data_IF_095521509641
#
_entry.id   IF_095521509641
#
_cell.length_a   1.000
_cell.length_b   1.000
_cell.length_c   1.000
_cell.angle_alpha   90.00
_cell.angle_beta   90.00
_cell.angle_gamma   90.00
#
_symmetry.space_group_name_H-M   'P 1'
#
loop_
_entity.id
_entity.type
_entity.pdbx_description
1 polymer ?
#
# COMPACT_ATOMS: atom_id res chain seq x y z
N UNK A 1 -1.14 24.44 -22.64
CA UNK A 1 0.41 24.15 -21.72
C UNK A 1 1.22 23.67 -23.01
N UNK A 2 1.85 23.11 -23.02
CA UNK A 2 2.71 22.35 -23.96
C UNK A 2 3.88 21.35 -22.66
N UNK A 3 3.65 20.28 -23.41
CA UNK A 3 4.70 19.24 -22.84
C UNK A 3 5.44 18.13 -24.05
N UNK A 4 6.71 19.01 -23.93
CA UNK A 4 7.66 17.99 -24.85
C UNK A 4 8.53 17.11 -24.46
N UNK A 5 8.17 15.92 -24.97
CA UNK A 5 9.80 14.83 -24.55
C UNK A 5 10.99 14.90 -25.26
N UNK A 6 12.18 14.85 -24.48
CA UNK A 6 13.59 14.78 -24.99
C UNK A 6 14.48 13.63 -25.03
N UNK A 7 15.18 13.26 -25.34
CA UNK A 7 16.67 12.53 -24.73
C UNK A 7 17.71 13.46 -23.93
N UNK A 8 17.99 12.90 -22.99
CA UNK A 8 19.47 13.47 -22.42
C UNK A 8 20.40 12.33 -22.20
N UNK A 9 21.35 12.06 -22.65
CA UNK A 9 22.54 11.43 -22.63
C UNK A 9 23.07 10.62 -21.22
N UNK A 10 22.42 9.95 -21.15
CA UNK A 10 23.41 9.55 -19.55
C UNK A 10 24.59 8.55 -19.75
N UNK A 11 24.47 7.54 -21.02
CA UNK A 11 25.90 6.33 -21.22
C UNK A 11 26.01 6.74 -22.76
N UNK A 12 26.85 5.99 -23.12
CA UNK A 12 27.39 5.52 -24.42
C UNK A 12 26.24 5.41 -25.43
N UNK A 13 25.11 4.55 -25.04
CA UNK A 13 24.27 3.71 -25.64
C UNK A 13 22.87 4.04 -25.41
N UNK A 14 22.60 4.70 -23.53
CA UNK A 14 21.26 4.92 -23.32
C UNK A 14 20.78 6.41 -22.96
N UNK A 15 20.16 6.90 -23.06
CA UNK A 15 19.32 8.24 -22.76
C UNK A 15 18.34 8.34 -21.68
N UNK A 16 17.96 9.30 -21.06
CA UNK A 16 16.82 9.51 -20.29
C UNK A 16 16.12 9.93 -21.06
N UNK A 17 14.87 9.61 -20.41
CA UNK A 17 13.80 10.69 -20.98
C UNK A 17 13.30 11.77 -20.18
N UNK A 18 13.52 13.07 -21.00
CA UNK A 18 13.07 14.54 -20.44
C UNK A 18 12.19 14.82 -20.80
N UNK A 19 11.14 15.87 -19.68
CA UNK A 19 10.04 16.35 -19.61
C UNK A 19 10.12 17.44 -19.62
N UNK A 20 9.69 18.49 -20.88
CA UNK A 20 9.50 20.13 -20.12
C UNK A 20 8.62 20.79 -20.63
N UNK A 21 7.69 21.08 -19.03
CA UNK A 21 6.60 21.83 -19.53
C UNK A 21 7.32 23.40 -19.73
N UNK A 22 5.59 23.79 -20.53
CA UNK A 22 5.83 25.21 -21.13
C UNK A 22 4.18 25.72 -20.84
N UNK A 23 4.18 26.79 -20.73
CA UNK A 23 3.09 27.48 -19.92
C UNK A 23 3.02 28.81 -19.95
N UNK A 24 2.48 30.24 -20.39
CA UNK A 24 2.93 31.63 -19.97
C UNK A 24 4.52 31.44 -19.41
N UNK A 25 4.62 31.48 -18.18
CA UNK A 25 5.62 31.76 -17.18
C UNK A 25 6.45 30.85 -16.74
N UNK A 26 6.03 29.61 -16.99
CA UNK A 26 7.03 28.34 -16.77
C UNK A 26 7.05 27.84 -17.78
N UNK A 27 8.31 27.38 -17.48
CA UNK A 27 9.34 26.60 -18.30
C UNK A 27 10.18 25.55 -17.45
N UNK A 28 9.45 24.35 -17.13
CA UNK A 28 10.00 23.15 -16.01
C UNK A 28 10.88 22.40 -17.14
N UNK A 29 11.78 21.80 -16.74
CA UNK A 29 12.71 20.83 -17.26
C UNK A 29 13.12 19.71 -16.27
N UNK A 30 12.66 18.27 -16.33
CA UNK A 30 12.61 17.76 -15.37
C UNK A 30 13.60 16.01 -16.51
N UNK A 31 14.08 15.38 -15.61
CA UNK A 31 15.08 14.18 -16.26
C UNK A 31 13.98 12.87 -15.56
N UNK A 32 13.31 12.29 -16.30
CA UNK A 32 12.68 11.26 -15.56
C UNK A 32 14.08 10.13 -15.64
N UNK A 33 13.77 8.66 -14.27
CA UNK A 33 14.42 8.14 -14.30
C UNK A 33 14.53 6.84 -15.72
N UNK A 34 13.30 7.46 -16.80
CA UNK A 34 13.22 6.28 -17.61
C UNK A 34 14.38 6.69 -18.80
N UNK A 35 15.36 4.55 -18.75
CA UNK A 35 16.14 5.20 -19.50
C UNK A 35 15.71 4.24 -21.08
N UNK A 36 16.05 4.92 -22.08
CA UNK A 36 16.01 4.10 -23.32
C UNK A 36 17.49 4.33 -24.19
N UNK A 37 17.08 2.67 -24.97
CA UNK A 37 18.73 2.85 -25.62
C UNK A 37 18.14 3.39 -26.62
N UNK A 38 19.39 4.27 -27.25
CA UNK A 38 19.68 5.46 -28.22
C UNK A 38 19.25 4.65 -29.52
N UNK A 39 19.85 3.57 -29.96
CA UNK A 39 19.71 3.33 -31.47
C UNK A 39 18.25 2.13 -31.69
N UNK A 40 17.95 2.37 -30.38
CA UNK A 40 16.22 1.35 -31.26
C UNK A 40 15.11 2.28 -30.34
N UNK A 41 15.38 3.50 -30.15
CA UNK A 41 14.55 4.29 -29.67
C UNK A 41 14.34 5.66 -30.57
N UNK A 42 12.86 5.43 -31.20
CA UNK A 42 12.52 6.70 -31.89
C UNK A 42 11.75 7.74 -31.26
N UNK A 43 12.77 8.96 -31.24
CA UNK A 43 12.23 10.26 -30.67
C UNK A 43 10.84 10.91 -30.93
N UNK A 44 10.70 10.28 -32.42
CA UNK A 44 9.39 11.36 -33.11
C UNK A 44 8.06 10.91 -32.71
N UNK A 45 8.02 9.55 -32.33
CA UNK A 45 6.99 8.85 -32.48
C UNK A 45 7.03 7.98 -30.58
N UNK A 46 8.04 8.53 -30.16
CA UNK A 46 8.12 8.16 -28.63
C UNK A 46 7.75 6.73 -28.37
N UNK A 47 8.23 6.26 -29.34
CA UNK A 47 8.21 4.32 -29.29
C UNK A 47 9.61 3.46 -29.56
N UNK A 48 10.05 2.24 -29.18
CA UNK A 48 10.53 1.60 -29.26
C UNK A 48 10.42 1.42 -31.50
N UNK A 49 11.82 1.14 -31.73
CA UNK A 49 11.80 0.93 -33.31
C UNK A 49 11.27 -0.70 -33.10
N UNK A 50 10.96 -1.53 -34.16
CA UNK A 50 10.63 -2.59 -34.46
C UNK A 50 12.48 -3.41 -34.05
N UNK A 51 12.22 -4.15 -32.94
CA UNK A 51 13.59 -4.86 -32.09
C UNK A 51 13.05 -6.05 -31.76
N UNK A 52 14.05 -7.22 -31.56
CA UNK A 52 13.98 -8.53 -30.78
C UNK A 52 14.92 -8.05 -29.56
N UNK A 53 15.94 -6.94 -29.69
CA UNK A 53 17.11 -6.42 -28.79
C UNK A 53 16.48 -5.90 -27.32
N UNK A 54 15.21 -5.71 -27.34
CA UNK A 54 14.19 -4.95 -26.36
C UNK A 54 13.17 -6.01 -26.22
N UNK A 55 12.99 -6.69 -24.79
CA UNK A 55 11.60 -7.61 -24.45
C UNK A 55 10.29 -6.47 -25.26
N UNK A 56 9.49 -7.30 -25.55
CA UNK A 56 7.83 -6.98 -25.91
C UNK A 56 7.58 -6.18 -24.82
N UNK A 57 7.61 -6.46 -23.42
CA UNK A 57 7.01 -5.85 -22.41
C UNK A 57 7.73 -4.63 -22.29
N UNK A 58 9.15 -4.40 -22.31
CA UNK A 58 9.44 -3.16 -22.36
C UNK A 58 8.87 -2.20 -23.32
N UNK A 59 8.96 -2.38 -24.77
CA UNK A 59 8.58 -1.57 -25.83
C UNK A 59 7.15 -1.34 -25.33
N UNK A 60 6.65 -1.75 -25.20
CA UNK A 60 4.97 -1.70 -24.72
C UNK A 60 4.93 -0.64 -23.57
N UNK A 61 5.70 -0.81 -22.11
CA UNK A 61 5.61 -0.24 -20.78
C UNK A 61 6.06 1.48 -21.12
N UNK A 62 6.94 1.50 -21.74
CA UNK A 62 7.51 2.52 -21.31
C UNK A 62 6.95 3.43 -22.09
N UNK A 63 6.11 3.74 -24.32
CA UNK A 63 5.46 4.60 -24.12
C UNK A 63 3.97 4.85 -23.44
N UNK A 64 3.62 3.28 -22.92
CA UNK A 64 2.68 3.82 -21.79
C UNK A 64 2.92 4.33 -20.54
N UNK A 65 3.78 4.16 -20.57
CA UNK A 65 4.32 4.97 -18.66
C UNK A 65 4.43 6.51 -19.11
N UNK A 66 5.29 7.07 -20.96
CA UNK A 66 5.09 7.90 -20.89
C UNK A 66 3.91 9.18 -21.27
N UNK A 67 3.27 8.88 -21.95
CA UNK A 67 1.74 8.74 -22.20
C UNK A 67 1.07 9.38 -20.66
N UNK A 68 0.89 8.21 -19.94
CA UNK A 68 0.28 8.17 -18.67
C UNK A 68 1.10 9.42 -17.89
N UNK A 69 2.43 9.96 -17.69
CA UNK A 69 3.18 10.80 -17.44
C UNK A 69 2.09 12.37 -18.34
N UNK A 70 2.76 11.93 -19.06
CA UNK A 70 1.98 13.53 -19.58
C UNK A 70 0.12 13.44 -19.99
N UNK A 71 -0.34 12.78 -19.44
CA UNK A 71 -1.88 13.27 -18.94
C UNK A 71 -2.49 13.27 -17.51
N UNK A 72 -1.43 12.41 -16.52
CA UNK A 72 -1.42 13.46 -15.43
C UNK A 72 -0.84 14.45 -15.27
N UNK A 73 0.08 14.80 -16.05
CA UNK A 73 0.84 16.37 -15.62
C UNK A 73 0.12 17.60 -16.50
N UNK A 74 -1.06 16.80 -17.24
CA UNK A 74 -2.08 17.84 -17.98
C UNK A 74 -3.68 18.49 -16.79
N UNK A 75 -3.54 16.79 -16.37
CA UNK A 75 -4.86 16.58 -15.35
C UNK A 75 -4.39 17.89 -14.46
N UNK A 76 -2.94 18.10 -13.78
CA UNK A 76 -2.82 18.06 -12.21
C UNK A 76 -1.95 19.58 -12.45
N UNK A 77 -1.89 20.24 -13.65
CA UNK A 77 -0.75 21.25 -14.09
C UNK A 77 -1.57 22.69 -12.80
N UNK A 78 -0.78 23.01 -12.53
CA UNK A 78 -1.53 25.03 -11.89
C UNK A 78 -0.15 25.44 -12.69
N UNK A 79 -0.98 26.97 -12.03
CA UNK A 79 0.26 28.16 -12.46
C UNK A 79 1.40 28.08 -11.44
N UNK A 80 1.24 27.43 -10.25
CA UNK A 80 1.98 27.28 -9.34
C UNK A 80 3.21 26.02 -9.77
N UNK A 81 3.17 25.41 -10.86
CA UNK A 81 3.68 24.20 -10.84
C UNK A 81 5.31 24.72 -11.01
N UNK A 82 6.03 23.65 -10.21
CA UNK A 82 7.84 23.94 -9.89
C UNK A 82 8.24 22.46 -10.52
N UNK A 83 9.25 22.62 -10.64
CA UNK A 83 10.08 20.68 -11.04
C UNK A 83 9.98 20.18 -9.79
N UNK A 84 9.53 20.66 -8.99
CA UNK A 84 9.68 19.67 -8.11
C UNK A 84 8.01 18.62 -7.99
N UNK A 85 7.03 19.35 -8.54
CA UNK A 85 5.53 18.93 -8.92
C UNK A 85 5.93 18.16 -10.17
N UNK A 86 6.58 18.09 -11.43
CA UNK A 86 6.86 17.27 -12.40
C UNK A 86 7.72 16.09 -11.88
N UNK A 87 8.31 16.12 -11.22
CA UNK A 87 9.38 15.62 -10.59
C UNK A 87 8.28 14.19 -9.54
N UNK A 88 7.23 14.55 -8.96
CA UNK A 88 6.08 14.21 -8.37
C UNK A 88 4.98 13.40 -9.10
N UNK A 89 5.18 14.12 -10.15
CA UNK A 89 3.96 13.58 -11.61
C UNK A 89 4.46 12.30 -12.04
N UNK A 90 5.78 12.45 -12.09
CA UNK A 90 6.67 11.61 -13.07
C UNK A 90 6.91 10.29 -11.69
N UNK A 91 7.19 10.39 -10.44
CA UNK A 91 7.17 9.79 -9.55
C UNK A 91 5.64 8.48 -8.94
N UNK A 92 4.97 9.33 -9.09
CA UNK A 92 3.25 9.40 -8.77
C UNK A 92 3.03 8.08 -10.22
N UNK A 93 3.29 8.06 -11.80
CA UNK A 93 2.98 7.14 -12.57
C UNK A 93 3.82 5.80 -12.56
N UNK A 94 5.17 6.25 -11.82
CA UNK A 94 6.24 5.53 -11.98
C UNK A 94 5.55 4.35 -10.87
N UNK A 95 5.36 4.61 -9.90
CA UNK A 95 5.34 4.14 -8.47
C UNK A 95 3.71 4.15 -8.13
N UNK A 96 2.71 4.02 -8.48
CA UNK A 96 1.50 4.24 -7.98
C UNK A 96 1.28 3.66 -6.84
N UNK A 97 1.25 2.54 -5.90
CA UNK A 97 1.10 1.85 -5.06
C UNK A 97 1.56 3.26 -3.74
N UNK A 98 2.95 3.98 -3.99
CA UNK A 98 3.63 5.14 -3.17
C UNK A 98 2.50 6.09 -3.30
N UNK A 99 1.73 5.95 -4.50
CA UNK A 99 1.35 7.59 -4.61
C UNK A 99 -0.28 7.25 -4.13
N UNK A 100 -0.65 6.05 -3.89
CA UNK A 100 -1.39 5.80 -2.97
C UNK A 100 -1.52 5.97 -1.83
N UNK A 101 -0.37 5.65 -1.24
CA UNK A 101 0.34 5.51 0.24
C UNK A 101 0.15 7.09 0.86
N UNK A 102 0.50 7.97 0.28
CA UNK A 102 0.78 9.28 0.26
C UNK A 102 -0.67 10.09 0.13
N UNK A 103 -1.70 9.56 -0.59
CA UNK A 103 -2.88 10.22 -0.89
C UNK A 103 -3.85 9.44 0.61
N UNK A 104 -3.45 8.52 0.58
CA UNK A 104 -4.47 7.72 1.65
C UNK A 104 -4.09 7.71 3.13
N UNK A 105 -4.69 7.13 4.12
CA UNK A 105 -4.13 7.11 5.16
C UNK A 105 -4.73 5.61 5.48
N UNK A 106 -2.92 5.00 5.93
CA UNK A 106 -3.10 3.67 6.06
C UNK A 106 -4.21 3.49 6.87
N UNK A 107 -3.94 1.78 7.15
CA UNK A 107 -4.95 1.09 7.90
C UNK A 107 -5.32 1.43 9.36
N UNK A 108 -4.28 1.33 9.85
CA UNK A 108 -3.35 1.90 11.31
C UNK A 108 -3.61 3.44 11.05
N UNK A 109 -3.93 3.93 10.59
CA UNK A 109 -3.81 5.93 11.01
C UNK A 109 -5.66 5.31 11.35
N UNK A 110 -6.07 4.99 10.44
CA UNK A 110 -8.00 4.64 9.95
C UNK A 110 -8.21 4.06 11.68
N UNK A 111 -7.07 3.13 11.97
CA UNK A 111 -7.61 2.33 13.43
C UNK A 111 -7.05 3.46 14.62
N UNK A 112 -6.34 4.04 14.45
CA UNK A 112 -5.81 5.43 15.87
C UNK A 112 -7.54 6.06 15.79
N UNK A 113 -7.49 6.49 14.50
CA UNK A 113 -8.67 7.25 14.52
C UNK A 113 -10.10 6.89 14.97
N UNK A 114 -10.16 5.90 14.54
CA UNK A 114 -11.27 5.15 14.80
C UNK A 114 -11.51 5.08 17.01
N UNK A 115 -10.05 4.71 17.22
CA UNK A 115 -10.29 4.70 18.79
C UNK A 115 -10.41 5.99 19.41
N UNK A 116 -9.69 6.93 18.64
CA UNK A 116 -10.07 8.33 19.41
C UNK A 116 -11.48 8.74 19.42
N UNK A 117 -12.15 8.53 18.40
CA UNK A 117 -13.49 8.65 18.25
C UNK A 117 -14.82 7.70 18.88
N UNK A 118 -14.26 6.78 19.41
CA UNK A 118 -14.70 5.85 20.40
C UNK A 118 -15.55 6.41 21.41
N UNK A 119 -16.57 6.53 21.65
CA UNK A 119 -17.32 6.85 22.44
C UNK A 119 -18.13 5.96 23.56
N UNK A 120 -17.99 4.58 23.27
CA UNK A 120 -18.57 3.58 23.83
C UNK A 120 -17.85 3.15 24.88
N UNK A 121 -17.82 1.80 25.61
CA UNK A 121 -17.84 1.42 26.95
C UNK A 121 -16.65 1.18 27.06
N UNK A 122 -15.39 1.85 27.93
CA UNK A 122 -13.77 1.39 28.64
C UNK A 122 -13.40 0.30 27.86
N UNK A 123 -14.08 -0.88 28.32
CA UNK A 123 -13.54 -2.52 27.72
C UNK A 123 -13.53 -2.45 26.70
N UNK A 124 -14.68 -2.12 25.68
CA UNK A 124 -14.51 -2.46 24.62
C UNK A 124 -13.50 -1.25 23.80
N UNK A 125 -12.99 -0.45 24.62
CA UNK A 125 -11.92 0.68 24.06
C UNK A 125 -10.46 -0.10 24.11
N UNK A 126 -10.67 -0.71 25.33
CA UNK A 126 -9.26 -1.67 26.04
C UNK A 126 -8.97 -2.73 24.31
N UNK A 127 -10.51 -3.46 23.74
CA UNK A 127 -10.37 -4.74 22.65
C UNK A 127 -9.84 -3.83 21.62
N UNK A 128 -10.37 -2.47 21.13
CA UNK A 128 -9.60 -1.82 20.22
C UNK A 128 -8.17 -1.18 20.26
N UNK A 129 -7.46 -1.02 21.72
CA UNK A 129 -6.42 -0.57 21.30
C UNK A 129 -5.54 -1.96 21.81
N UNK A 130 -5.91 -3.06 22.19
CA UNK A 130 -5.32 -4.50 21.79
C UNK A 130 -5.38 -4.93 20.18
N UNK A 131 -6.49 -4.84 19.79
CA UNK A 131 -6.78 -4.93 18.15
C UNK A 131 -5.76 -3.62 17.64
N UNK A 132 -5.42 -2.80 17.46
CA UNK A 132 -4.19 -1.41 17.41
C UNK A 132 -2.75 -2.36 17.39
N UNK A 133 -2.70 -2.81 18.37
CA UNK A 133 -1.23 -3.64 18.63
C UNK A 133 -1.06 -4.13 17.92
N UNK A 134 -1.72 -5.38 17.88
CA UNK A 134 -2.30 -6.57 17.08
C UNK A 134 -1.80 -6.11 15.80
N UNK A 135 -2.61 -5.27 14.92
CA UNK A 135 -2.34 -5.42 13.90
C UNK A 135 -0.89 -4.42 13.42
N UNK A 136 -0.33 -3.22 14.30
CA UNK A 136 1.35 -3.25 14.18
C UNK A 136 1.99 -4.18 14.34
N UNK A 137 1.78 -5.02 15.10
CA UNK A 137 2.49 -5.98 15.07
C UNK A 137 2.62 -6.80 13.93
N UNK A 138 1.19 -7.40 13.04
CA UNK A 138 1.51 -7.99 12.29
C UNK A 138 1.99 -7.39 10.75
N UNK A 139 1.90 -6.03 10.79
CA UNK A 139 2.79 -5.23 9.63
C UNK A 139 4.14 -5.21 9.92
N UNK A 140 4.77 -5.16 10.95
CA UNK A 140 6.24 -4.91 11.31
C UNK A 140 6.59 -6.38 10.86
N UNK A 141 5.64 -7.24 11.28
CA UNK A 141 6.11 -9.04 10.89
C UNK A 141 6.40 -9.48 9.30
N UNK A 142 5.17 -8.78 8.84
CA UNK A 142 5.39 -9.24 7.09
C UNK A 142 6.42 -8.46 6.49
N UNK A 143 6.80 -6.65 6.97
CA UNK A 143 7.88 -6.28 7.03
C UNK A 143 9.79 -6.50 6.97
N UNK A 144 9.44 -6.91 8.35
CA UNK A 144 10.98 -6.69 8.96
C UNK A 144 11.23 -8.88 8.75
N UNK A 145 10.25 -9.52 9.29
CA UNK A 145 10.67 -11.05 8.92
C UNK A 145 9.90 -11.84 7.59
N UNK A 146 8.89 -11.31 6.86
CA UNK A 146 8.64 -11.38 5.73
C UNK A 146 9.48 -11.35 4.42
N UNK A 147 10.46 -9.84 4.52
CA UNK A 147 11.09 -8.73 3.62
C UNK A 147 9.76 -8.41 2.78
N UNK A 148 8.60 -8.38 2.92
CA UNK A 148 7.57 -7.57 2.47
C UNK A 148 8.06 -5.73 2.79
N UNK A 149 8.60 -5.16 2.70
CA UNK A 149 9.43 -3.82 2.88
C UNK A 149 8.12 -2.77 2.75
N UNK A 150 7.04 -3.05 1.63
CA UNK A 150 6.53 -2.22 1.69
C UNK A 150 5.12 -2.08 2.40
N UNK A 151 4.97 -3.67 3.01
CA UNK A 151 3.39 -3.54 3.32
C UNK A 151 2.63 -3.03 3.69
N UNK A 152 1.73 -2.50 3.42
CA UNK A 152 0.68 -1.23 4.04
C UNK A 152 -0.64 -1.96 3.52
N UNK A 153 -1.30 -1.81 4.52
CA UNK A 153 -2.71 -1.50 4.46
C UNK A 153 -3.61 -1.13 4.30
N UNK A 154 -4.69 -0.59 3.30
CA UNK A 154 -5.49 0.30 3.13
C UNK A 154 -7.07 -0.07 3.49
N UNK A 155 -8.18 0.66 3.77
CA UNK A 155 -9.34 0.25 4.44
C UNK A 155 -10.29 0.04 2.39
N UNK A 156 -9.68 0.82 1.50
CA UNK A 156 -10.24 1.06 0.23
C UNK A 156 -10.08 -0.40 -0.48
N UNK A 157 -8.59 -1.14 -0.47
CA UNK A 157 -7.77 -1.85 -1.00
C UNK A 157 -7.82 -3.15 -0.15
N UNK A 158 -8.49 -3.66 0.85
CA UNK A 158 -8.25 -4.32 1.98
C UNK A 158 -8.89 -6.01 1.07
N UNK A 159 -8.31 -6.34 1.36
CA UNK A 159 -9.20 -7.56 0.38
C UNK A 159 -9.75 -9.32 1.61
N UNK A 160 -10.76 -9.74 1.04
CA UNK A 160 -10.48 -11.21 1.98
C UNK A 160 -9.81 -12.22 2.23
N UNK A 161 -8.67 -12.20 1.23
CA UNK A 161 -6.94 -13.26 1.62
C UNK A 161 -6.06 -12.55 2.64
N UNK A 162 -6.50 -10.94 2.33
CA UNK A 162 -5.67 -10.23 3.56
C UNK A 162 -6.36 -10.53 4.98
N UNK A 163 -7.76 -10.37 4.80
CA UNK A 163 -8.35 -10.54 5.92
C UNK A 163 -7.76 -11.74 6.87
N UNK A 164 -8.10 -13.07 6.31
CA UNK A 164 -7.22 -14.17 5.96
C UNK A 164 -6.21 -14.52 6.83
N UNK A 165 -4.97 -13.98 5.90
CA UNK A 165 -3.77 -13.89 6.16
C UNK A 165 -3.70 -13.29 7.87
N UNK A 166 -4.53 -12.10 8.16
CA UNK A 166 -4.14 -11.43 9.47
C UNK A 166 -4.79 -12.29 10.38
N UNK A 167 -6.17 -13.43 10.37
CA UNK A 167 -6.30 -14.36 11.09
C UNK A 167 -5.26 -15.47 11.30
N UNK A 168 -5.02 -15.88 10.47
CA UNK A 168 -3.44 -17.03 10.47
C UNK A 168 -2.72 -16.53 11.09
N UNK A 169 -2.13 -14.98 11.31
CA UNK A 169 -1.20 -14.36 12.00
C UNK A 169 -1.68 -14.69 13.47
N UNK A 170 -2.85 -13.96 13.42
CA UNK A 170 -3.44 -13.88 15.09
C UNK A 170 -3.59 -15.26 15.44
N UNK A 171 -3.84 -16.19 14.89
CA UNK A 171 -3.98 -17.42 15.45
C UNK A 171 -2.67 -18.37 15.73
N UNK A 172 -1.25 -17.95 14.99
CA UNK A 172 -0.37 -18.71 15.45
C UNK A 172 0.91 -17.69 15.81
N UNK A 173 0.37 -16.26 15.92
CA UNK A 173 1.49 -15.19 16.36
C UNK A 173 2.49 -15.67 18.20
N UNK A 174 1.35 -16.84 18.73
CA UNK A 174 2.26 -17.23 19.93
C UNK A 174 3.64 -18.63 19.35
N UNK A 175 3.76 -19.17 18.28
CA UNK A 175 4.35 -19.72 17.58
C UNK A 175 5.78 -18.89 16.66
N UNK A 176 5.42 -17.59 16.33
CA UNK A 176 6.46 -16.68 15.95
C UNK A 176 7.21 -15.97 17.11
N UNK A 177 6.17 -16.06 18.16
CA UNK A 177 6.76 -15.26 19.33
C UNK A 177 7.94 -16.45 19.93
N UNK A 178 7.52 -17.91 19.98
CA UNK A 178 8.87 -18.85 20.39
C UNK A 178 10.27 -18.61 19.34
N UNK A 179 9.95 -18.34 17.78
CA UNK A 179 10.89 -18.62 16.67
C UNK A 179 11.75 -17.67 17.07
N UNK A 180 10.51 -16.23 16.90
CA UNK A 180 11.87 -14.82 16.89
C UNK A 180 11.23 -14.11 18.09
N UNK A 181 12.27 -14.42 18.86
CA UNK A 181 12.00 -13.53 20.67
C UNK A 181 12.47 -12.07 20.07
N UNK A 182 13.12 -11.92 19.96
CA UNK A 182 14.35 -10.94 20.15
C UNK A 182 13.40 -9.82 19.07
N UNK A 183 12.43 -10.30 17.56
CA UNK A 183 11.64 -9.41 17.25
C UNK A 183 10.66 -8.58 18.04
N UNK A 184 9.66 -9.65 19.12
CA UNK A 184 8.52 -10.11 19.96
C UNK A 184 8.53 -9.25 21.01
N UNK A 185 9.92 -9.18 21.67
CA UNK A 185 10.01 -8.84 23.26
C UNK A 185 9.72 -7.28 23.73
N UNK A 186 10.40 -6.08 22.41
CA UNK A 186 10.74 -4.95 22.40
C UNK A 186 9.18 -4.54 22.15
N UNK A 187 8.19 -5.39 21.36
CA UNK A 187 6.83 -5.06 20.70
C UNK A 187 5.80 -5.67 21.97
N UNK A 188 6.18 -6.32 22.56
CA UNK A 188 5.00 -6.37 23.62
C UNK A 188 4.66 -6.04 25.18
N UNK A 189 3.95 -5.63 25.62
CA UNK A 189 3.85 -4.89 26.96
C UNK A 189 4.09 -5.60 27.90
N UNK A 190 4.13 -6.94 27.77
CA UNK A 190 4.07 -8.17 29.05
C UNK A 190 4.55 -9.26 28.24
N UNK A 191 5.73 -9.69 28.94
CA UNK A 191 6.34 -10.83 28.25
C UNK A 191 6.45 -12.35 29.20
N UNK A 192 4.94 -12.45 28.79
CA UNK A 192 4.20 -13.85 29.03
C UNK A 192 4.54 -14.56 28.41
N UNK A 193 4.57 -16.30 28.56
CA UNK A 193 5.35 -16.98 28.33
C UNK A 193 4.08 -17.15 26.71
N UNK A 194 4.51 -17.35 25.88
CA UNK A 194 3.44 -17.65 24.39
C UNK A 194 2.86 -18.65 24.75
N UNK A 195 1.36 -18.67 24.71
CA UNK A 195 0.28 -19.56 24.82
C UNK A 195 -0.44 -18.79 23.44
N UNK A 196 -1.31 -20.29 22.90
CA UNK A 196 -2.07 -20.35 21.64
C UNK A 196 -3.63 -19.59 22.62
N UNK A 197 -3.82 -18.91 21.46
CA UNK A 197 -5.04 -18.13 21.58
C UNK A 197 -6.83 -19.06 21.85
N UNK A 198 -7.42 -18.60 21.96
CA UNK A 198 -8.64 -19.64 21.98
C UNK A 198 -9.46 -19.05 20.53
N UNK A 199 -9.81 -19.60 19.75
CA UNK A 199 -10.66 -20.03 18.94
C UNK A 199 -11.65 -18.62 19.29
N UNK A 200 -12.28 -18.78 20.45
CA UNK A 200 -13.35 -17.60 20.58
C UNK A 200 -12.56 -15.96 20.87
N UNK A 201 -11.47 -15.95 20.96
CA UNK A 201 -10.56 -14.73 21.31
C UNK A 201 -10.21 -14.28 19.83
N UNK A 202 -9.83 -15.40 18.67
CA UNK A 202 -9.24 -15.29 17.35
C UNK A 202 -10.50 -14.72 16.46
N UNK A 203 -11.84 -15.27 16.69
CA UNK A 203 -12.87 -14.75 16.62
C UNK A 203 -13.37 -13.12 16.45
N UNK A 204 -13.00 -12.59 17.93
CA UNK A 204 -13.79 -11.69 18.62
C UNK A 204 -12.55 -10.25 17.60
N UNK A 205 -11.45 -10.90 17.64
CA UNK A 205 -10.77 -10.11 16.84
C UNK A 205 -10.67 -9.94 15.54
N UNK A 206 -11.70 -10.43 14.56
CA UNK A 206 -11.76 -10.79 13.39
C UNK A 206 -13.41 -9.99 13.26
N UNK A 207 -14.00 -10.23 14.14
CA UNK A 207 -15.37 -9.22 14.61
C UNK A 207 -15.20 -7.85 14.64
N UNK A 208 -14.00 -7.32 15.53
CA UNK A 208 -13.74 -6.29 15.83
C UNK A 208 -13.14 -5.55 14.54
N UNK A 209 -12.47 -6.63 13.83
CA UNK A 209 -11.77 -6.11 12.26
C UNK A 209 -13.15 -5.37 11.61
N UNK A 210 -14.34 -6.71 11.36
CA UNK A 210 -14.96 -6.31 10.54
C UNK A 210 -16.16 -5.03 10.75
N UNK A 211 -16.38 -4.79 12.47
CA UNK A 211 -16.68 -3.93 12.82
C UNK A 211 -16.14 -2.39 12.63
N UNK A 212 -14.45 -2.52 12.57
CA UNK A 212 -13.66 -1.24 12.42
C UNK A 212 -14.25 -1.09 10.91
N UNK A 213 -13.86 -2.13 10.08
CA UNK A 213 -14.61 -1.83 8.14
C UNK A 213 -15.71 -1.23 8.29
N UNK A 214 -16.62 -1.48 8.67
CA UNK A 214 -17.95 -1.18 8.74
C UNK A 214 -18.11 0.32 9.49
N UNK A 215 -17.49 0.52 9.99
CA UNK A 215 -17.48 2.14 11.11
C UNK A 215 -16.49 2.97 9.79
N UNK A 216 -15.59 2.69 9.14
CA UNK A 216 -15.01 3.22 8.09
C UNK A 216 -16.18 3.08 6.73
N UNK A 217 -16.91 2.61 6.24
CA UNK A 217 -17.93 3.04 5.25
C UNK A 217 -19.01 3.56 5.79
N UNK A 218 -19.25 3.26 7.26
CA UNK A 218 -20.42 5.08 7.53
C UNK A 218 -19.61 6.23 7.94
N UNK A 219 -18.88 6.15 8.24
CA UNK A 219 -17.31 7.42 7.73
C UNK A 219 -17.72 8.15 6.02
N UNK A 220 -17.63 7.43 5.54
CA UNK A 220 -17.46 7.55 3.97
C UNK A 220 -15.74 7.77 3.49
N UNK A 221 -14.80 6.66 4.48
CA UNK A 221 -13.54 6.70 4.38
C UNK A 221 -13.25 6.02 3.12
N UNK A 222 -14.42 4.24 2.98
CA UNK A 222 -14.17 3.18 1.85
C UNK A 222 -15.26 2.55 1.24
N UNK A 223 -15.83 2.53 0.43
CA UNK A 223 -16.61 1.71 -0.25
C UNK A 223 -16.51 0.31 -0.04
N UNK A 224 -15.75 0.19 -0.12
CA UNK A 224 -15.04 -1.34 0.74
C UNK A 224 -15.80 -2.60 1.45
N UNK A 225 -16.73 -3.68 1.13
CA UNK A 225 -17.83 -3.98 1.67
C UNK A 225 -17.30 -5.57 2.31
N UNK A 226 -15.71 -5.92 1.94
CA UNK A 226 -15.20 -7.22 2.33
C UNK A 226 -15.55 -7.76 3.65
N UNK A 227 -16.20 -6.68 4.52
CA UNK A 227 -16.34 -7.22 6.00
C UNK A 227 -17.87 -7.73 5.87
N UNK A 228 -18.65 -7.53 5.03
CA UNK A 228 -19.94 -7.95 5.05
C UNK A 228 -20.12 -9.93 4.18
N UNK A 229 -18.85 -10.13 3.25
CA UNK A 229 -18.47 -11.53 2.86
C UNK A 229 -17.57 -12.75 3.47
N UNK A 230 -16.82 -11.56 5.02
CA UNK A 230 -16.20 -12.07 5.66
C UNK A 230 -16.84 -13.20 6.62
N UNK A 231 -16.84 -14.31 6.34
CA UNK A 231 -17.92 -15.40 7.53
C UNK A 231 -16.93 -15.92 8.50
N UNK A 232 -17.03 -15.23 9.65
CA UNK A 232 -16.34 -16.13 10.76
C UNK A 232 -17.35 -17.33 11.15
N UNK A 233 -16.77 -17.99 10.91
CA UNK A 233 -17.68 -19.58 11.49
C UNK A 233 -17.45 -19.09 12.90
N UNK A 234 -18.85 -19.62 13.80
CA UNK A 234 -18.91 -19.73 15.01
C UNK A 234 -18.13 -20.69 15.66
N UNK A 235 -17.42 -20.78 16.49
CA UNK A 235 -16.74 -22.19 17.18
C UNK A 235 -17.64 -23.04 17.40
N UNK A 236 -17.68 -24.01 16.16
CA UNK A 236 -19.12 -25.27 17.00
C UNK A 236 -18.07 -25.74 18.25
N UNK A 237 -19.06 -25.20 19.27
CA UNK A 237 -18.62 -25.70 20.61
C UNK A 237 -19.17 -27.49 20.68
N UNK A 238 -18.15 -28.21 20.40
CA UNK A 238 -18.38 -29.73 20.84
C UNK A 238 -19.39 -29.50 22.03
N UNK A 239 -19.96 -30.66 22.50
CA UNK A 239 -21.23 -30.84 23.25
C UNK A 239 -20.13 -31.02 24.57
N UNK A 240 -20.68 -30.00 25.57
CA UNK A 240 -20.45 -30.12 27.05
C UNK A 240 -20.36 -31.57 27.80
N UNK A 241 -18.94 -32.22 27.93
CA UNK A 241 -18.67 -33.50 28.16
C UNK A 241 -19.24 -32.87 30.01
N UNK A 242 -20.50 -33.05 30.31
CA UNK A 242 -20.87 -33.10 31.28
C UNK A 242 -20.10 -34.59 32.21
N UNK A 243 -18.92 -34.43 33.00
CA UNK A 243 -18.16 -35.50 33.73
C UNK A 243 -18.73 -35.18 34.98
#
# INVERSE_FOLDING_TARGET
>A
MKISVYLKKCSATTSNICFRVREKNVDIKVVSPIAVHDKYWDADTLCYRRTTAVTAIEQKRVPEQIAAIIERAEKTFSEKADGKWMKQVIEDVLHPARAFERDHPNLLHRIHEYLEKYDGAERTKEHIVRFERTMTRYHEYRRELLGDTYFTLFVETVTLGQMNDFREYVANEYLLRQEYPDFYIPRMLINHKPKPLSNTTVINIMNLFCTFLHWCKRMKYSDNEVYAVYGCKEPTYGDPFYL
#
